data_IF_180691870881
#
_entry.id   IF_180691870881
#
_cell.length_a   1.000
_cell.length_b   1.000
_cell.length_c   1.000
_cell.angle_alpha   90.00
_cell.angle_beta   90.00
_cell.angle_gamma   90.00
#
_symmetry.space_group_name_H-M   'P 1'
#
loop_
_entity.id
_entity.type
_entity.pdbx_description
1 polymer ?
#
# COMPACT_ATOMS: atom_id res chain seq x y z
N UNK A 1 -76.44 -31.30 54.30
CA UNK A 1 -76.04 -32.21 52.80
C UNK A 1 -75.31 -30.99 52.17
N UNK A 2 -73.61 -30.54 51.98
CA UNK A 2 -73.15 -29.44 50.97
C UNK A 2 -71.97 -30.50 50.38
N UNK A 3 -72.46 -30.23 49.26
CA UNK A 3 -71.35 -30.74 47.92
C UNK A 3 -70.48 -29.88 47.34
N UNK A 4 -69.17 -29.85 48.06
CA UNK A 4 -67.75 -28.88 47.29
C UNK A 4 -67.56 -29.65 45.96
N UNK A 5 -67.77 -28.87 44.98
CA UNK A 5 -67.25 -29.18 43.41
C UNK A 5 -65.50 -28.13 43.57
N UNK A 6 -64.80 -29.14 43.31
CA UNK A 6 -62.92 -29.07 43.39
C UNK A 6 -63.29 -28.74 41.92
N UNK A 7 -62.57 -27.08 41.54
CA UNK A 7 -62.42 -26.36 40.18
C UNK A 7 -60.51 -27.11 40.16
N UNK A 8 -59.65 -27.67 39.41
CA UNK A 8 -58.90 -27.88 39.36
C UNK A 8 -58.20 -26.88 38.38
N UNK A 9 -57.75 -26.36 38.16
CA UNK A 9 -57.22 -24.96 36.99
C UNK A 9 -55.59 -26.03 36.72
N UNK A 10 -55.74 -26.48 35.81
CA UNK A 10 -54.71 -26.52 34.73
C UNK A 10 -53.93 -25.29 34.22
N UNK A 11 -52.55 -25.33 35.27
CA UNK A 11 -51.58 -24.14 34.51
C UNK A 11 -51.02 -24.71 33.14
N UNK A 12 -50.87 -24.38 32.44
CA UNK A 12 -49.99 -24.31 31.19
C UNK A 12 -49.22 -23.94 30.80
N UNK A 13 -47.54 -24.18 31.53
CA UNK A 13 -46.46 -23.04 31.45
C UNK A 13 -45.74 -23.32 29.52
N UNK A 14 -46.25 -22.48 28.86
CA UNK A 14 -45.44 -22.23 27.40
C UNK A 14 -43.90 -22.10 27.85
N UNK A 15 -43.09 -23.02 27.74
CA UNK A 15 -41.63 -23.27 27.68
C UNK A 15 -41.38 -22.40 26.33
N UNK A 16 -41.10 -20.97 26.51
CA UNK A 16 -40.15 -20.31 25.30
C UNK A 16 -39.07 -20.60 25.33
N UNK A 17 -38.67 -21.50 24.18
CA UNK A 17 -37.07 -21.44 24.01
C UNK A 17 -36.43 -20.30 23.54
N UNK A 18 -35.30 -19.72 24.06
CA UNK A 18 -34.65 -18.66 23.25
C UNK A 18 -33.86 -19.17 21.99
N UNK A 19 -34.33 -18.70 21.20
CA UNK A 19 -33.86 -18.65 20.24
C UNK A 19 -32.69 -18.86 20.08
N UNK A 20 -31.50 -19.35 19.34
CA UNK A 20 -30.30 -19.22 19.26
C UNK A 20 -30.07 -17.59 18.86
N UNK A 21 -29.51 -16.90 19.57
CA UNK A 21 -28.54 -15.57 19.81
C UNK A 21 -27.22 -15.92 18.69
N UNK A 22 -27.53 -15.06 17.32
CA UNK A 22 -25.79 -15.45 16.54
C UNK A 22 -25.14 -14.91 17.35
N UNK A 23 -24.08 -15.27 18.15
CA UNK A 23 -23.10 -14.69 18.53
C UNK A 23 -22.23 -13.95 17.40
N UNK A 24 -22.16 -12.44 17.03
CA UNK A 24 -21.74 -11.78 15.76
C UNK A 24 -20.18 -11.80 16.89
N UNK A 25 -19.36 -12.72 16.40
CA UNK A 25 -18.05 -12.87 16.45
C UNK A 25 -17.31 -11.47 16.69
N UNK A 26 -16.67 -11.15 17.37
CA UNK A 26 -15.95 -9.59 17.47
C UNK A 26 -14.84 -9.56 16.38
N UNK A 27 -15.32 -8.34 15.93
CA UNK A 27 -14.30 -8.18 14.51
C UNK A 27 -12.75 -8.53 15.15
N UNK A 28 -11.45 -8.96 14.48
CA UNK A 28 -10.47 -9.33 14.55
C UNK A 28 -9.52 -8.17 14.12
N UNK A 29 -9.27 -7.39 15.28
CA UNK A 29 -8.69 -6.33 15.60
C UNK A 29 -7.15 -6.45 14.66
N UNK A 30 -6.75 -5.74 13.61
CA UNK A 30 -5.74 -5.68 12.82
C UNK A 30 -5.02 -4.14 13.09
N UNK A 31 -3.71 -3.99 13.08
CA UNK A 31 -2.84 -2.48 12.93
C UNK A 31 -2.64 -2.77 11.32
N UNK A 32 -2.55 -2.37 10.41
CA UNK A 32 -2.58 -2.41 8.96
C UNK A 32 -1.44 -0.79 9.00
N UNK A 33 -0.15 -2.07 8.81
CA UNK A 33 1.26 -0.45 8.50
C UNK A 33 1.10 -0.43 7.02
N UNK A 34 1.12 1.34 6.98
CA UNK A 34 1.61 1.93 5.67
C UNK A 34 2.93 2.66 5.65
N UNK A 35 3.16 3.30 4.37
CA UNK A 35 4.42 3.43 4.40
C UNK A 35 4.31 5.08 3.81
N UNK A 36 3.22 5.33 3.74
CA UNK A 36 3.36 7.27 3.05
C UNK A 36 2.07 8.01 3.14
N UNK A 37 2.06 9.32 3.60
CA UNK A 37 0.57 9.55 2.78
C UNK A 37 0.61 10.27 1.68
N UNK A 38 0.05 9.56 0.88
CA UNK A 38 0.28 9.49 -0.67
C UNK A 38 -0.63 9.13 -1.39
N UNK A 39 -1.14 9.73 -2.47
CA UNK A 39 -2.39 9.07 -3.38
C UNK A 39 -2.10 7.24 -3.59
N UNK A 40 -1.49 6.95 -4.08
CA UNK A 40 -1.20 5.62 -3.87
C UNK A 40 -1.31 4.65 -2.77
N UNK A 41 -1.85 5.14 -1.45
CA UNK A 41 -2.06 4.53 -0.56
C UNK A 41 -3.32 4.97 0.10
N UNK A 42 -4.24 6.08 -0.42
CA UNK A 42 -5.17 6.80 -0.43
C UNK A 42 -6.66 5.30 -0.08
N UNK A 43 -6.39 4.44 -1.30
CA UNK A 43 -7.25 3.60 -1.17
C UNK A 43 -7.62 2.35 0.39
N UNK A 44 -6.55 2.42 1.57
CA UNK A 44 -6.92 1.83 2.09
C UNK A 44 -7.85 2.82 3.39
N UNK A 45 -7.40 4.34 3.09
CA UNK A 45 -8.73 5.05 3.92
C UNK A 45 -10.37 4.92 2.89
N UNK A 46 -10.14 4.78 1.91
CA UNK A 46 -11.52 4.44 1.18
C UNK A 46 -12.36 3.07 1.73
N UNK A 47 -11.14 2.08 1.85
CA UNK A 47 -11.73 0.87 2.17
C UNK A 47 -12.31 1.14 3.30
N UNK A 48 -11.86 1.61 4.31
CA UNK A 48 -12.05 1.63 5.93
C UNK A 48 -13.54 2.89 5.57
N UNK A 49 -13.53 3.94 5.37
CA UNK A 49 -14.26 4.87 5.39
C UNK A 49 -15.91 3.80 4.84
N UNK A 50 -15.51 3.19 3.74
CA UNK A 50 -16.62 2.65 3.42
C UNK A 50 -17.13 1.38 3.65
N UNK A 51 -16.18 1.15 5.35
CA UNK A 51 -16.84 -0.24 5.77
C UNK A 51 -16.70 -1.27 5.35
N UNK A 52 -15.52 -1.32 4.63
CA UNK A 52 -15.50 -3.06 3.72
C UNK A 52 -15.04 -3.77 4.33
N UNK A 53 -13.76 -3.23 5.47
CA UNK A 53 -12.90 -4.11 6.35
C UNK A 53 -14.17 -4.97 7.39
N UNK A 54 -15.04 -3.81 7.93
CA UNK A 54 -15.48 -4.65 8.83
C UNK A 54 -17.04 -5.45 8.12
N UNK A 55 -17.63 -5.42 7.23
CA UNK A 55 -18.18 -5.99 6.43
C UNK A 55 -17.36 -7.51 6.69
N UNK A 56 -16.44 -7.69 6.23
CA UNK A 56 -15.21 -8.79 6.12
C UNK A 56 -15.12 -8.93 7.94
N UNK A 57 -15.37 -8.90 8.73
CA UNK A 57 -14.97 -8.86 10.17
C UNK A 57 -14.12 -8.97 10.44
N UNK A 58 -13.68 -7.40 9.78
CA UNK A 58 -12.15 -7.08 10.67
C UNK A 58 -12.13 -5.78 10.81
N UNK A 59 -11.30 -5.61 12.32
CA UNK A 59 -11.60 -4.13 12.45
C UNK A 59 -9.74 -3.92 12.55
N UNK A 60 -9.81 -2.36 11.58
CA UNK A 60 -8.66 -2.14 10.68
C UNK A 60 -8.23 -1.03 11.38
N UNK A 61 -7.07 -1.15 12.11
CA UNK A 61 -6.50 0.64 12.32
C UNK A 61 -5.31 0.70 11.53
N UNK A 62 -4.88 1.92 10.94
CA UNK A 62 -4.11 2.36 9.74
C UNK A 62 -2.94 2.75 11.11
N UNK A 63 -2.08 2.03 10.52
CA UNK A 63 -0.35 2.31 10.94
C UNK A 63 0.69 3.16 10.08
N UNK A 64 1.21 4.66 10.51
CA UNK A 64 1.73 5.21 9.61
C UNK A 64 3.19 4.62 9.98
N UNK A 65 4.06 4.28 9.35
CA UNK A 65 5.74 3.99 9.70
C UNK A 65 6.73 4.35 7.92
N UNK A 66 6.72 5.72 8.24
CA UNK A 66 7.41 6.18 7.88
C UNK A 66 8.32 5.50 6.45
N UNK A 67 8.65 5.59 5.46
CA UNK A 67 9.53 4.55 4.69
C UNK A 67 9.76 3.17 4.77
N UNK A 68 9.34 2.67 3.52
CA UNK A 68 9.42 0.65 3.45
C UNK A 68 10.85 0.25 4.35
N UNK A 69 11.67 0.55 4.65
CA UNK A 69 12.76 -0.34 4.81
C UNK A 69 11.78 -0.56 6.84
N UNK A 70 11.53 0.35 7.54
CA UNK A 70 11.05 0.45 8.69
C UNK A 70 9.69 -0.06 8.79
N UNK A 71 8.77 0.25 7.94
CA UNK A 71 7.80 -1.06 8.17
C UNK A 71 8.00 -2.32 8.08
N UNK A 72 8.82 -2.84 6.97
CA UNK A 72 9.45 -4.30 6.91
C UNK A 72 9.82 -4.76 8.46
N UNK A 73 10.57 -3.68 8.91
CA UNK A 73 11.05 -4.69 9.74
C UNK A 73 10.12 -4.58 11.13
N UNK A 74 8.84 -3.90 10.86
CA UNK A 74 8.03 -4.26 12.04
C UNK A 74 6.84 -5.31 12.08
N UNK A 75 7.16 -5.80 10.69
CA UNK A 75 6.49 -6.74 10.16
C UNK A 75 7.46 -8.20 10.32
N UNK A 76 8.47 -8.09 10.19
CA UNK A 76 9.62 -9.24 10.81
C UNK A 76 9.64 -9.46 12.33
N UNK A 77 9.08 -8.00 12.79
CA UNK A 77 8.97 -8.14 15.09
C UNK A 77 7.95 -8.94 14.64
N UNK A 78 7.04 -8.70 13.86
CA UNK A 78 5.71 -9.42 14.40
C UNK A 78 4.54 -8.35 14.45
N UNK A 79 5.42 -6.64 14.86
CA UNK A 79 4.14 -5.45 15.43
C UNK A 79 2.93 -5.19 14.75
N UNK A 80 3.07 -5.75 13.60
CA UNK A 80 2.44 -5.53 12.29
C UNK A 80 2.15 -7.05 11.38
N UNK A 81 0.68 -7.68 10.87
CA UNK A 81 0.62 -8.58 10.78
C UNK A 81 0.53 -8.90 9.23
N UNK A 82 0.08 -7.47 9.00
CA UNK A 82 0.18 -7.24 7.13
C UNK A 82 0.76 -5.64 7.02
N UNK A 83 0.73 -5.01 5.74
CA UNK A 83 1.27 -3.91 5.80
C UNK A 83 1.28 -3.54 4.25
N UNK A 84 0.59 -2.28 3.48
CA UNK A 84 1.05 -1.70 2.08
C UNK A 84 2.18 -0.69 1.97
N UNK A 85 3.04 -1.10 1.34
CA UNK A 85 4.88 -0.82 0.66
C UNK A 85 4.77 -1.05 -0.19
N UNK A 86 6.29 -0.63 -0.85
CA UNK A 86 7.01 -1.03 -1.73
C UNK A 86 7.40 -3.04 -1.64
N UNK A 87 7.28 -3.51 -3.06
CA UNK A 87 7.76 -5.04 -3.00
C UNK A 87 9.27 -5.22 -2.35
N UNK A 88 10.16 -4.03 -2.73
CA UNK A 88 11.87 -3.78 -3.11
C UNK A 88 11.83 -4.17 -1.12
N UNK A 89 11.99 -3.12 -0.52
CA UNK A 89 12.47 -3.69 0.94
C UNK A 89 11.76 -4.97 1.63
N UNK A 90 10.99 -5.76 0.91
CA UNK A 90 10.17 -7.25 1.40
C UNK A 90 11.28 -8.18 0.59
N UNK A 91 11.64 -7.73 -1.13
CA UNK A 91 12.86 -8.77 -1.38
C UNK A 91 14.11 -8.48 -0.72
N UNK A 92 14.41 -7.07 -0.41
CA UNK A 92 15.48 -7.32 0.90
C UNK A 92 15.53 -7.97 2.17
N UNK A 93 14.94 -7.58 2.34
CA UNK A 93 15.10 -8.79 3.67
C UNK A 93 14.93 -9.88 3.31
N UNK A 94 13.86 -10.81 2.31
CA UNK A 94 13.86 -12.04 2.36
C UNK A 94 15.13 -12.68 1.78
N UNK A 95 15.92 -11.57 1.18
CA UNK A 95 17.41 -12.07 0.87
C UNK A 95 18.28 -12.08 2.10
N UNK A 96 17.86 -10.66 3.08
CA UNK A 96 18.83 -11.02 4.33
C UNK A 96 18.24 -12.64 5.11
N UNK A 97 17.37 -13.45 4.92
CA UNK A 97 16.75 -14.60 5.40
C UNK A 97 15.41 -14.45 5.94
N UNK A 98 14.56 -13.23 6.44
CA UNK A 98 13.41 -13.06 6.68
C UNK A 98 12.44 -13.91 5.98
N UNK A 99 11.21 -14.23 6.11
CA UNK A 99 9.85 -14.53 5.37
C UNK A 99 9.00 -14.22 5.03
N UNK A 100 9.69 -12.56 4.67
CA UNK A 100 8.70 -12.03 3.92
C UNK A 100 7.66 -12.37 2.86
N UNK A 101 6.93 -11.56 2.47
CA UNK A 101 6.36 -12.18 1.35
C UNK A 101 4.74 -11.16 0.73
N UNK A 102 5.11 -11.54 -0.38
CA UNK A 102 4.27 -10.05 -1.60
C UNK A 102 2.87 -10.98 -1.39
N UNK A 103 1.94 -10.42 -1.38
CA UNK A 103 0.09 -11.01 -1.09
C UNK A 103 -0.29 -10.63 -2.28
N UNK A 104 -0.42 -9.42 -3.05
CA UNK A 104 -0.62 -8.48 -4.12
C UNK A 104 0.22 -7.53 -4.23
N UNK A 105 -0.17 -6.63 -6.14
CA UNK A 105 0.10 -5.91 -6.20
C UNK A 105 -0.80 -4.37 -6.44
N UNK A 106 -1.23 -3.66 -5.75
CA UNK A 106 -1.95 -2.41 -5.75
C UNK A 106 -1.58 -2.13 -6.84
N UNK A 107 0.18 -1.44 -7.34
CA UNK A 107 0.78 -0.43 -8.35
C UNK A 107 1.48 -0.96 -8.51
N UNK A 108 1.94 -1.66 -10.23
CA UNK A 108 2.98 -2.57 -10.45
C UNK A 108 3.97 -1.49 -11.44
N UNK A 109 3.90 -0.09 -11.67
CA UNK A 109 4.82 0.82 -11.72
C UNK A 109 5.47 2.02 -10.90
N UNK A 110 6.75 2.54 -11.89
CA UNK A 110 7.04 3.49 -11.15
C UNK A 110 5.74 4.39 -10.94
N UNK A 111 5.34 4.81 -9.93
CA UNK A 111 4.64 6.20 -9.86
C UNK A 111 5.14 7.42 -9.15
N UNK A 112 6.21 7.58 -9.16
CA UNK A 112 7.08 8.45 -8.88
C UNK A 112 7.73 9.92 -9.86
N UNK A 113 7.77 11.32 -9.78
CA UNK A 113 8.52 12.24 -10.13
C UNK A 113 9.85 12.33 -9.71
N UNK A 114 10.68 12.89 -10.29
CA UNK A 114 12.12 13.75 -9.34
C UNK A 114 11.51 14.99 -9.95
N UNK A 115 11.70 15.79 -8.59
CA UNK A 115 11.62 16.89 -8.88
C UNK A 115 12.83 17.78 -8.16
N UNK A 116 13.25 18.97 -8.83
CA UNK A 116 13.83 20.11 -8.28
C UNK A 116 13.83 21.27 -8.55
N UNK A 117 15.18 21.99 -7.55
CA UNK A 117 15.35 23.76 -7.62
C UNK A 117 15.07 24.10 -9.50
N UNK A 118 14.54 25.51 -9.52
CA UNK A 118 14.70 25.61 -11.01
C UNK A 118 15.97 26.01 -11.81
N UNK A 119 16.56 25.84 -10.83
CA UNK A 119 18.06 26.10 -11.54
C UNK A 119 18.72 24.56 -11.84
N UNK A 120 18.01 23.71 -11.65
CA UNK A 120 17.88 22.06 -12.45
C UNK A 120 17.00 21.75 -13.04
N UNK A 121 17.39 21.90 -14.77
CA UNK A 121 16.71 21.53 -15.53
C UNK A 121 16.86 20.01 -16.05
N UNK A 122 17.75 19.57 -16.19
CA UNK A 122 17.92 17.95 -16.50
C UNK A 122 19.07 17.00 -15.76
N UNK A 123 18.76 15.87 -15.02
CA UNK A 123 19.39 15.04 -14.40
C UNK A 123 20.96 15.32 -14.35
N UNK A 124 21.72 15.82 -15.17
CA UNK A 124 23.29 15.93 -15.29
C UNK A 124 23.48 17.03 -14.44
N UNK A 125 22.68 18.31 -14.24
CA UNK A 125 22.17 19.03 -13.58
C UNK A 125 22.47 18.73 -11.95
N UNK A 126 21.96 17.84 -11.20
CA UNK A 126 22.32 17.10 -10.02
C UNK A 126 24.07 16.99 -9.43
N UNK A 127 24.87 16.62 -10.53
CA UNK A 127 26.15 16.88 -10.50
C UNK A 127 26.62 17.57 -9.15
N UNK A 128 27.37 17.34 -7.91
CA UNK A 128 27.24 18.01 -6.98
C UNK A 128 26.37 18.49 -5.65
N UNK A 129 25.21 18.08 -6.12
CA UNK A 129 23.93 18.48 -5.72
C UNK A 129 23.32 17.32 -4.72
N UNK A 130 22.10 17.65 -4.15
CA UNK A 130 21.54 16.80 -3.03
C UNK A 130 20.21 16.43 -3.32
N UNK A 131 19.82 15.23 -3.17
CA UNK A 131 18.00 14.56 -3.23
C UNK A 131 18.21 13.98 -2.11
N UNK A 132 16.77 14.74 -1.79
CA UNK A 132 16.10 13.94 -0.67
C UNK A 132 15.34 12.15 -1.03
N UNK A 133 15.28 11.58 -0.09
CA UNK A 133 14.80 10.53 0.10
C UNK A 133 13.87 10.02 1.11
N UNK A 134 13.17 9.77 1.12
CA UNK A 134 12.40 8.88 2.57
C UNK A 134 13.26 8.26 4.05
N UNK A 135 13.75 7.33 3.45
CA UNK A 135 14.61 6.43 4.12
C UNK A 135 15.42 5.74 3.50
N UNK A 136 16.81 5.36 3.57
CA UNK A 136 17.91 4.50 3.02
C UNK A 136 17.29 2.41 3.00
N UNK A 137 17.22 2.34 2.11
CA UNK A 137 16.81 0.87 1.84
C UNK A 137 15.07 0.99 1.28
N UNK A 138 14.21 2.21 0.94
CA UNK A 138 13.23 2.05 0.63
C UNK A 138 12.74 2.42 -1.19
N UNK A 139 11.29 2.35 -1.16
CA UNK A 139 11.02 2.96 -2.77
C UNK A 139 11.81 3.90 -3.18
N UNK A 140 12.17 5.12 -2.19
CA UNK A 140 12.61 6.45 -3.05
C UNK A 140 13.94 6.32 -3.00
N UNK A 141 14.82 5.71 -2.31
CA UNK A 141 16.22 5.85 -2.40
C UNK A 141 16.13 4.41 -3.85
N UNK A 142 15.85 3.34 -3.89
CA UNK A 142 15.83 2.73 -5.06
C UNK A 142 15.71 2.93 -6.06
N UNK A 143 14.70 4.46 -6.47
CA UNK A 143 14.04 4.62 -7.48
C UNK A 143 14.89 5.98 -8.13
N UNK A 144 15.59 6.75 -6.78
CA UNK A 144 16.56 7.96 -7.00
C UNK A 144 17.75 7.21 -7.46
N UNK A 145 18.16 6.22 -6.93
CA UNK A 145 19.53 5.41 -7.21
C UNK A 145 19.57 4.59 -8.63
N UNK A 146 18.70 4.13 -9.28
CA UNK A 146 18.41 3.52 -10.34
C UNK A 146 18.07 4.94 -11.16
N UNK A 147 17.37 6.14 -11.03
CA UNK A 147 17.23 6.80 -12.11
C UNK A 147 18.80 7.46 -12.32
N UNK A 148 19.57 7.69 -11.01
CA UNK A 148 21.09 8.67 -11.07
C UNK A 148 21.90 7.69 -12.02
N UNK A 149 22.04 6.17 -12.02
CA UNK A 149 22.55 5.45 -12.44
C UNK A 149 22.17 5.20 -14.20
N UNK A 150 20.84 5.17 -14.56
CA UNK A 150 20.50 5.45 -15.66
C UNK A 150 20.71 6.76 -16.20
N UNK A 151 21.37 8.05 -15.63
CA UNK A 151 21.56 8.76 -16.35
C UNK A 151 23.01 9.19 -16.22
N UNK A 152 23.55 7.95 -15.70
CA UNK A 152 25.51 7.89 -15.80
C UNK A 152 26.01 8.76 -14.37
N UNK A 153 25.31 9.27 -13.58
CA UNK A 153 25.67 9.81 -12.45
C UNK A 153 25.82 8.93 -11.42
N UNK A 154 26.83 8.62 -10.36
CA UNK A 154 27.02 7.50 -9.34
C UNK A 154 26.42 7.99 -8.18
N UNK A 155 25.31 6.85 -7.54
CA UNK A 155 25.21 7.48 -6.22
C UNK A 155 25.88 7.99 -5.04
N UNK A 156 25.98 8.68 -4.52
CA UNK A 156 26.64 8.71 -2.92
C UNK A 156 27.99 9.35 -3.34
N UNK A 157 28.41 9.67 -4.60
CA UNK A 157 29.58 10.22 -5.16
C UNK A 157 29.58 11.28 -6.06
N UNK A 158 28.80 11.53 -7.21
CA UNK A 158 28.14 12.45 -7.72
C UNK A 158 27.17 13.22 -7.06
N UNK A 159 25.98 12.78 -6.87
CA UNK A 159 24.90 13.59 -5.75
C UNK A 159 24.67 12.80 -4.42
N UNK A 160 24.49 13.74 -3.86
CA UNK A 160 24.31 13.15 -2.21
C UNK A 160 23.13 12.97 -2.31
N UNK A 161 22.73 11.59 -1.62
CA UNK A 161 21.33 10.96 -0.69
C UNK A 161 21.13 11.44 0.43
N UNK A 162 20.35 11.66 0.65
CA UNK A 162 19.62 12.10 2.05
C UNK A 162 18.25 11.88 2.30
N UNK A 163 18.42 11.21 3.77
CA UNK A 163 17.11 10.63 4.51
C UNK A 163 16.05 12.14 4.80
N UNK A 164 15.32 12.25 4.59
CA UNK A 164 14.31 13.67 4.71
C UNK A 164 12.75 13.24 5.17
N UNK A 165 12.57 11.88 5.40
CA UNK A 165 11.01 11.25 5.89
C UNK A 165 10.65 11.44 5.20
N UNK A 166 8.85 11.65 5.68
CA UNK A 166 7.87 11.63 4.78
C UNK A 166 7.61 12.35 3.35
N UNK A 167 6.82 12.30 2.08
CA UNK A 167 6.68 13.21 1.33
C UNK A 167 6.69 15.05 1.48
N UNK A 168 5.61 14.95 2.36
CA UNK A 168 5.47 16.60 2.74
C UNK A 168 6.81 17.34 3.38
N UNK A 169 7.49 16.27 4.17
CA UNK A 169 9.00 16.78 4.83
C UNK A 169 9.93 17.28 3.68
N UNK A 170 10.01 15.87 2.62
CA UNK A 170 11.24 16.11 1.57
C UNK A 170 10.57 17.69 0.83
N UNK A 171 9.43 17.65 0.79
CA UNK A 171 8.91 19.72 0.13
C UNK A 171 9.36 20.22 0.73
N UNK A 172 8.61 20.24 2.13
CA UNK A 172 9.23 21.35 2.71
C UNK A 172 11.17 21.81 3.23
N UNK A 173 12.31 20.71 2.77
CA UNK A 173 13.42 20.42 2.31
C UNK A 173 13.76 21.08 0.98
N UNK A 174 13.14 20.83 -0.04
CA UNK A 174 13.12 21.18 -0.99
C UNK A 174 13.12 22.71 -1.38
N UNK A 175 12.00 23.16 -0.39
CA UNK A 175 11.32 24.73 -0.64
C UNK A 175 12.13 25.91 0.65
N UNK A 176 12.94 24.94 1.38
CA UNK A 176 13.80 25.81 2.16
C UNK A 176 15.38 25.49 1.72
N UNK A 177 15.97 25.06 0.19
CA UNK A 177 16.83 24.88 -0.23
C UNK A 177 17.71 23.69 1.07
N UNK A 178 17.09 23.22 1.16
CA UNK A 178 18.27 21.93 2.25
C UNK A 178 18.88 21.19 1.26
N UNK A 179 17.91 20.80 0.35
CA UNK A 179 18.06 19.92 -1.40
C UNK A 179 18.04 20.47 -2.08
N UNK A 180 18.60 20.03 -3.04
CA UNK A 180 18.22 20.59 -4.48
C UNK A 180 17.05 20.12 -5.20
N UNK A 181 16.83 18.43 -4.98
CA UNK A 181 15.65 17.44 -5.30
C UNK A 181 15.24 16.79 -4.86
N UNK A 182 13.91 16.34 -4.87
CA UNK A 182 13.44 14.89 -4.03
C UNK A 182 12.28 14.29 -4.71
N UNK A 183 12.09 12.98 -4.73
CA UNK A 183 11.35 11.87 -5.08
C UNK A 183 9.86 12.46 -4.83
N UNK A 184 8.72 12.19 -5.91
CA UNK A 184 7.13 12.17 -4.71
C UNK A 184 6.62 11.40 -5.96
N UNK A 185 5.17 11.36 -5.25
CA UNK A 185 4.11 10.85 -6.25
C UNK A 185 2.84 11.68 -6.18
N UNK A 186 2.16 11.53 -7.03
CA UNK A 186 0.99 11.89 -6.97
C UNK A 186 0.15 12.46 -5.29
N UNK A 187 -0.39 13.59 -5.36
CA UNK A 187 -0.67 14.46 -6.15
C UNK A 187 0.88 15.79 -5.85
N UNK A 188 1.60 15.45 -5.24
CA UNK A 188 2.37 16.24 -4.65
C UNK A 188 3.37 16.69 -5.86
N UNK A 189 3.53 15.89 -6.80
CA UNK A 189 4.12 16.22 -8.36
C UNK A 189 3.70 17.69 -8.52
N UNK A 190 1.97 17.66 -8.64
CA UNK A 190 1.92 18.68 -9.59
C UNK A 190 1.62 19.41 -8.59
N UNK A 191 1.53 19.56 -7.02
CA UNK A 191 1.74 20.74 -6.68
C UNK A 191 2.97 20.84 -6.81
N UNK A 192 3.82 20.74 -7.03
CA UNK A 192 5.54 21.24 -6.94
C UNK A 192 5.47 21.54 -8.15
N UNK A 193 5.02 20.88 -9.46
CA UNK A 193 4.96 21.78 -10.28
C UNK A 193 4.27 23.58 -10.42
N UNK A 194 3.49 23.05 -9.93
CA UNK A 194 2.33 24.67 -10.01
C UNK A 194 3.46 25.60 -8.75
N UNK A 195 4.03 24.82 -8.01
CA UNK A 195 4.87 26.10 -6.82
C UNK A 195 6.44 26.67 -7.71
N UNK A 196 6.52 26.07 -9.32
CA UNK A 196 7.71 26.52 -9.78
C UNK A 196 8.81 25.51 -9.62
N UNK A 197 8.54 24.65 -9.19
CA UNK A 197 9.80 23.28 -9.33
C UNK A 197 9.82 22.85 -10.30
N UNK A 198 10.77 22.32 -10.82
CA UNK A 198 11.25 21.37 -12.09
C UNK A 198 11.10 19.82 -11.72
N UNK A 199 9.84 19.16 -12.86
CA UNK A 199 10.02 17.97 -13.03
C UNK A 199 11.04 17.35 -13.97
N UNK A 200 12.26 16.59 -13.33
CA UNK A 200 13.21 16.74 -14.19
C UNK A 200 13.56 15.12 -14.49
N UNK A 201 12.10 13.89 -13.85
CA UNK A 201 12.20 12.86 -14.51
C UNK A 201 10.37 12.25 -14.42
N UNK A 202 9.75 11.95 -15.14
CA UNK A 202 8.52 11.65 -14.81
C UNK A 202 8.67 10.36 -14.76
N UNK A 203 7.58 9.53 -14.40
CA UNK A 203 7.51 7.97 -14.07
C UNK A 203 7.58 7.35 -15.57
N UNK A 204 7.07 8.13 -17.04
CA UNK A 204 6.96 7.09 -17.82
C UNK A 204 8.78 7.36 -18.61
N UNK A 205 9.28 8.47 -17.98
CA UNK A 205 10.64 8.38 -18.39
C UNK A 205 12.22 7.24 -17.73
N UNK A 206 11.38 7.14 -16.44
CA UNK A 206 11.90 6.17 -16.15
C UNK A 206 11.73 4.61 -16.30
N UNK A 207 10.49 4.05 -16.67
CA UNK A 207 9.81 3.34 -17.57
C UNK A 207 10.43 1.97 -16.83
N UNK A 208 10.65 1.81 -15.68
CA UNK A 208 10.06 0.74 -14.96
C UNK A 208 9.23 0.04 -14.56
N UNK A 209 8.45 -1.36 -14.55
CA UNK A 209 7.57 -2.20 -14.01
C UNK A 209 8.80 -2.58 -12.64
N UNK A 210 8.23 -2.34 -11.85
CA UNK A 210 7.92 -2.31 -10.67
C UNK A 210 6.99 -2.26 -8.70
N UNK A 211 7.38 -3.17 -8.28
CA UNK A 211 6.13 -3.24 -7.54
C UNK A 211 6.17 -1.98 -6.19
N UNK A 212 5.55 -1.14 -6.68
CA UNK A 212 5.57 0.17 -6.33
C UNK A 212 4.75 0.17 -4.62
N UNK A 213 3.30 -0.16 -4.64
CA UNK A 213 2.70 -0.31 -3.86
C UNK A 213 2.19 -1.95 -3.58
N UNK A 214 2.62 -2.78 -3.01
CA UNK A 214 2.18 -4.05 -2.62
C UNK A 214 1.44 -4.05 -0.96
N UNK A 215 1.01 -5.38 -1.24
CA UNK A 215 0.35 -6.19 0.11
C UNK A 215 1.50 -7.15 0.29
N UNK A 216 1.99 -6.78 1.62
CA UNK A 216 3.31 -7.58 2.09
C UNK A 216 2.72 -8.00 3.84
N UNK A 217 3.47 -9.32 3.84
CA UNK A 217 3.49 -10.20 4.87
C UNK A 217 4.50 -11.06 5.27
N UNK A 218 4.26 -12.14 6.57
CA UNK A 218 5.32 -12.70 6.89
C UNK A 218 4.67 -14.20 6.06
N UNK A 219 5.64 -14.78 5.33
CA UNK A 219 5.21 -16.32 5.16
C UNK A 219 4.85 -16.82 7.01
N UNK A 220 5.30 -17.20 7.62
CA UNK A 220 4.95 -17.77 9.72
C UNK A 220 3.62 -16.94 9.41
N UNK A 221 3.88 -15.50 9.39
CA UNK A 221 2.17 -14.63 9.79
C UNK A 221 0.67 -15.27 9.05
N UNK A 222 1.46 -15.36 7.51
CA UNK A 222 0.03 -15.99 7.10
C UNK A 222 -0.33 -17.47 7.29
N UNK A 223 0.10 -18.41 7.16
CA UNK A 223 0.38 -19.39 8.02
C UNK A 223 -0.42 -19.44 9.18
N UNK A 224 -0.31 -18.87 10.27
CA UNK A 224 -0.98 -19.06 11.41
C UNK A 224 -1.90 -18.35 11.37
N UNK A 225 -2.37 -17.47 10.34
CA UNK A 225 -3.65 -16.05 9.82
C UNK A 225 -4.34 -16.13 8.87
N UNK A 226 -4.25 -17.72 8.04
CA UNK A 226 -4.85 -18.23 7.03
C UNK A 226 -5.85 -17.12 6.99
N UNK A 227 -7.04 -17.48 7.50
CA UNK A 227 -8.74 -17.20 7.34
C UNK A 227 -8.73 -15.49 7.49
N UNK A 228 -7.49 -15.02 8.27
CA UNK A 228 -7.55 -13.94 8.69
C UNK A 228 -7.12 -12.79 7.15
N UNK A 229 -5.97 -13.59 6.65
CA UNK A 229 -5.23 -12.93 5.45
C UNK A 229 -5.99 -13.24 4.22
N UNK A 230 -7.20 -14.22 4.32
CA UNK A 230 -8.15 -14.42 2.86
C UNK A 230 -9.74 -13.83 3.25
N UNK A 231 -9.54 -13.01 4.37
CA UNK A 231 -11.01 -12.26 4.42
C UNK A 231 -10.21 -10.42 4.31
N UNK A 232 -9.21 -10.17 4.31
CA UNK A 232 -8.38 -9.34 4.38
C UNK A 232 -7.93 -8.72 2.64
N UNK A 233 -7.76 -10.30 1.87
CA UNK A 233 -7.69 -9.49 0.43
C UNK A 233 -8.64 -9.91 -0.23
N UNK A 234 -9.95 -10.72 0.27
CA UNK A 234 -11.29 -9.87 0.11
C UNK A 234 -11.54 -8.76 -0.06
N UNK A 235 -11.48 -8.29 1.42
CA UNK A 235 -11.80 -6.91 1.44
C UNK A 235 -11.13 -5.90 0.37
N UNK A 236 -9.50 -6.12 0.12
CA UNK A 236 -9.02 -5.67 -0.37
C UNK A 236 -9.63 -5.75 -2.46
N UNK A 237 -10.18 -6.41 -2.54
CA UNK A 237 -10.86 -6.83 -3.90
C UNK A 237 -11.80 -6.37 -4.47
N UNK A 238 -12.58 -6.56 -2.93
CA UNK A 238 -13.90 -5.34 -2.48
C UNK A 238 -13.79 -3.91 -2.94
N UNK A 239 -12.58 -3.47 -2.09
CA UNK A 239 -12.09 -2.03 -2.02
C UNK A 239 -11.86 -1.00 -3.38
N UNK A 240 -11.03 -2.33 -4.03
CA UNK A 240 -10.95 -1.64 -5.32
C UNK A 240 -11.82 -1.75 -6.17
N UNK A 241 -12.71 -2.70 -6.06
CA UNK A 241 -14.44 -2.49 -7.41
C UNK A 241 -14.97 -1.34 -6.64
N UNK A 242 -15.03 -1.07 -4.95
CA UNK A 242 -15.69 0.28 -4.73
C UNK A 242 -14.89 1.85 -4.72
N UNK A 243 -13.62 1.85 -4.72
CA UNK A 243 -12.69 2.85 -5.44
C UNK A 243 -12.81 2.94 -7.01
N UNK A 244 -12.90 2.50 -7.98
CA UNK A 244 -13.65 2.51 -8.98
C UNK A 244 -14.85 2.96 -9.36
N UNK A 245 -15.85 2.46 -8.91
CA UNK A 245 -16.97 2.78 -9.03
C UNK A 245 -17.71 3.48 -8.65
N UNK A 246 -17.75 3.59 -6.64
CA UNK A 246 -18.11 4.86 -5.68
C UNK A 246 -16.99 5.80 -5.80
N UNK A 247 -17.36 6.78 -7.25
CA UNK A 247 -16.55 8.05 -7.05
C UNK A 247 -16.71 9.16 -5.95
N UNK A 248 -17.72 9.84 -5.46
CA UNK A 248 -17.85 10.74 -4.66
C UNK A 248 -17.02 10.21 -3.11
N UNK A 249 -18.03 8.87 -2.63
CA UNK A 249 -17.20 8.29 -1.76
C UNK A 249 -15.64 8.33 -1.75
N UNK A 250 -15.32 8.02 -2.79
CA UNK A 250 -13.87 7.73 -2.89
C UNK A 250 -12.72 9.15 -2.85
N UNK A 251 -13.42 10.23 -3.45
CA UNK A 251 -13.02 11.61 -3.60
C UNK A 251 -12.64 12.06 -2.13
N UNK A 252 -13.95 12.01 -0.97
CA UNK A 252 -13.71 12.53 0.50
C UNK A 252 -12.91 11.61 1.17
N UNK A 253 -12.70 10.40 1.00
CA UNK A 253 -11.78 9.67 1.72
C UNK A 253 -10.22 10.17 1.14
N UNK A 254 -10.10 10.22 0.26
CA UNK A 254 -8.80 10.83 -0.55
C UNK A 254 -8.02 11.84 -0.10
N UNK A 255 -9.07 13.28 -0.02
CA UNK A 255 -9.24 14.53 0.84
C UNK A 255 -8.61 13.96 2.26
N UNK A 256 -9.60 13.64 2.47
CA UNK A 256 -9.46 13.12 4.40
C UNK A 256 -7.76 12.51 5.15
N UNK A 257 -7.98 11.54 3.50
CA UNK A 257 -6.16 10.66 4.28
C UNK A 257 -4.83 11.89 3.96
N UNK A 258 -5.04 12.59 2.85
CA UNK A 258 -3.99 12.86 2.09
C UNK A 258 -3.95 14.46 2.37
N UNK A 259 -5.33 15.03 2.51
CA UNK A 259 -5.47 16.66 2.96
C UNK A 259 -4.58 17.46 2.04
N UNK A 260 -5.69 17.23 1.11
CA UNK A 260 -5.94 18.32 -0.08
C UNK A 260 -6.21 19.66 -0.68
N UNK A 261 -7.42 19.71 0.25
CA UNK A 261 -8.09 20.90 0.51
C UNK A 261 -8.81 21.32 -0.72
N UNK A 262 -8.03 21.15 -2.33
CA UNK A 262 -8.36 21.85 -3.68
C UNK A 262 -8.99 20.48 -4.23
N UNK A 263 -10.73 20.77 -4.79
CA UNK A 263 -11.37 19.45 -5.10
C UNK A 263 -10.37 18.87 -6.83
N UNK A 264 -10.22 19.96 -7.59
CA UNK A 264 -9.20 19.75 -8.53
C UNK A 264 -8.28 18.48 -8.61
N UNK A 265 -7.17 18.93 -7.73
CA UNK A 265 -6.09 17.61 -7.23
C UNK A 265 -6.92 16.80 -6.46
N UNK A 266 -7.79 16.46 -6.15
CA UNK A 266 -8.60 15.57 -5.40
C UNK A 266 -9.10 14.36 -6.43
N UNK A 267 -9.88 15.28 -7.71
CA UNK A 267 -10.24 14.46 -8.40
C UNK A 267 -9.12 14.01 -9.50
N UNK A 268 -7.95 14.87 -9.83
CA UNK A 268 -6.80 14.45 -10.41
C UNK A 268 -5.98 12.76 -10.04
N UNK A 269 -6.07 13.12 -8.63
CA UNK A 269 -5.53 11.71 -7.68
C UNK A 269 -6.57 10.61 -7.95
N UNK A 270 -8.04 10.79 -7.95
CA UNK A 270 -8.74 10.05 -8.24
C UNK A 270 -8.48 9.28 -9.36
N UNK A 271 -8.50 10.35 -10.61
CA UNK A 271 -8.48 9.83 -12.21
C UNK A 271 -7.26 9.27 -12.14
N UNK A 272 -6.16 9.35 -11.66
CA UNK A 272 -4.70 8.77 -11.69
C UNK A 272 -4.67 7.01 -11.26
N UNK A 273 -5.30 6.81 -9.74
CA UNK A 273 -5.51 6.04 -9.42
C UNK A 273 -6.49 4.64 -9.77
N UNK A 274 -7.48 5.26 -10.31
CA UNK A 274 -8.67 4.79 -10.80
C UNK A 274 -8.57 3.78 -11.77
N UNK A 275 -7.43 4.64 -12.74
CA UNK A 275 -7.04 4.04 -14.10
C UNK A 275 -5.88 2.94 -13.56
N UNK A 276 -4.73 3.01 -12.81
CA UNK A 276 -3.35 2.59 -12.89
C UNK A 276 -3.88 1.28 -11.71
N UNK A 277 -4.92 1.11 -11.17
CA UNK A 277 -5.30 0.34 -9.96
C UNK A 277 -6.01 -0.76 -10.80
N UNK A 278 -5.37 -2.31 -10.57
CA UNK A 278 -5.71 -3.44 -11.32
C UNK A 278 -7.42 -3.91 -10.80
N UNK A 279 -7.92 -5.19 -11.43
CA UNK A 279 -9.14 -5.29 -10.87
C UNK A 279 -8.75 -6.54 -9.60
N UNK A 280 -8.04 -7.03 -10.34
CA UNK A 280 -7.42 -8.27 -9.27
C UNK A 280 -6.04 -7.47 -9.04
N UNK A 281 -5.50 -7.29 -8.02
CA UNK A 281 -4.05 -6.92 -7.49
C UNK A 281 -2.95 -8.20 -7.66
N UNK A 282 -2.62 -8.67 -8.58
CA UNK A 282 -1.43 -9.62 -8.63
C UNK A 282 -0.46 -9.12 -8.67
N UNK A 283 0.55 -9.45 -7.79
CA UNK A 283 2.16 -8.93 -8.20
C UNK A 283 2.53 -9.33 -9.65
N UNK A 284 3.28 -8.04 -10.14
CA UNK A 284 3.87 -8.16 -11.24
C UNK A 284 5.01 -8.72 -11.26
N UNK A 285 4.97 -10.27 -11.91
CA UNK A 285 6.83 -11.17 -11.58
C UNK A 285 7.81 -10.05 -12.46
N UNK A 286 7.29 -9.06 -13.53
CA UNK A 286 8.10 -8.62 -14.35
C UNK A 286 9.04 -7.58 -13.06
N UNK A 287 8.15 -6.87 -12.69
CA UNK A 287 8.33 -5.68 -12.09
C UNK A 287 9.43 -6.14 -10.94
N UNK A 288 9.22 -7.24 -10.02
CA UNK A 288 10.03 -8.34 -9.22
C UNK A 288 11.13 -8.55 -9.78
N UNK A 289 11.52 -9.08 -11.15
CA UNK A 289 12.73 -9.57 -11.36
C UNK A 289 13.60 -8.11 -11.66
N UNK A 290 12.89 -7.26 -12.41
CA UNK A 290 13.48 -6.24 -12.44
C UNK A 290 14.48 -5.85 -11.48
N UNK A 291 13.69 -5.57 -9.76
CA UNK A 291 14.65 -5.34 -8.67
C UNK A 291 15.71 -6.53 -8.42
N UNK A 292 14.88 -7.66 -8.54
CA UNK A 292 16.71 -8.62 -8.45
C UNK A 292 16.96 -8.80 -9.33
N UNK A 293 17.09 -7.96 -10.32
CA UNK A 293 18.28 -7.52 -11.91
C UNK A 293 18.99 -6.38 -11.18
N UNK A 294 18.35 -5.65 -10.47
CA UNK A 294 18.92 -4.22 -9.86
C UNK A 294 19.75 -4.78 -8.42
N UNK A 295 19.07 -5.44 -7.93
CA UNK A 295 19.81 -5.79 -6.66
C UNK A 295 21.05 -6.52 -6.90
N UNK A 296 20.96 -7.97 -7.88
CA UNK A 296 22.06 -8.72 -8.34
C UNK A 296 23.45 -7.60 -8.63
N UNK A 297 23.66 -6.79 -8.84
CA UNK A 297 24.59 -5.90 -9.41
C UNK A 297 25.56 -5.56 -7.93
N UNK A 298 25.01 -5.56 -6.91
CA UNK A 298 25.50 -5.43 -5.88
C UNK A 298 25.35 -6.72 -4.23
N UNK A 299 24.52 -7.38 -4.88
CA UNK A 299 24.36 -8.70 -4.05
C UNK A 299 24.00 -9.68 -4.74
N UNK A 300 25.30 -10.27 -5.19
CA UNK A 300 25.07 -11.98 -5.89
C UNK A 300 24.05 -13.10 -5.14
N UNK A 301 23.49 -12.87 -3.86
CA UNK A 301 22.21 -13.47 -3.43
C UNK A 301 20.80 -13.32 -4.18
N UNK A 302 20.79 -12.28 -4.98
CA UNK A 302 20.04 -12.39 -5.82
C UNK A 302 19.89 -12.82 -7.19
N UNK A 303 21.09 -13.21 -7.49
CA UNK A 303 21.18 -13.72 -9.34
C UNK A 303 20.45 -14.91 -9.28
N UNK A 304 19.72 -15.30 -10.27
CA UNK A 304 19.32 -16.21 -10.67
C UNK A 304 17.70 -16.71 -9.85
N UNK A 305 16.91 -15.98 -9.15
CA UNK A 305 16.20 -16.23 -8.26
C UNK A 305 14.83 -16.05 -9.02
N UNK A 306 13.81 -17.01 -8.55
CA UNK A 306 12.79 -16.38 -9.40
C UNK A 306 11.26 -15.77 -8.88
N UNK A 307 11.13 -14.66 -9.34
CA UNK A 307 9.91 -13.63 -8.76
C UNK A 307 9.01 -14.60 -8.06
N UNK A 308 8.34 -15.48 -8.21
CA UNK A 308 7.28 -16.12 -7.66
C UNK A 308 7.78 -16.59 -6.29
N UNK A 309 9.37 -16.26 -5.82
CA UNK A 309 9.49 -17.38 -4.36
C UNK A 309 9.10 -16.18 -3.91
N UNK A 310 9.36 -14.64 -4.15
CA UNK A 310 8.61 -13.75 -3.26
C UNK A 310 7.13 -13.57 -3.09
N UNK A 311 6.17 -14.43 -3.94
CA UNK A 311 5.55 -13.93 -3.39
C UNK A 311 4.12 -15.45 -3.08
N UNK A 312 2.89 -14.82 -2.62
CA UNK A 312 1.85 -15.68 -2.10
C UNK A 312 0.25 -15.41 -2.59
N UNK A 313 -0.06 -16.03 -4.27
CA UNK A 313 -1.46 -15.32 -5.11
C UNK A 313 -2.28 -16.25 -4.55
N UNK A 314 -2.18 -17.75 -3.79
CA UNK A 314 -3.12 -18.18 -3.53
C UNK A 314 -4.49 -17.98 -3.08
N UNK A 315 -4.65 -16.90 -2.29
CA UNK A 315 -5.54 -16.36 -2.19
C UNK A 315 -6.38 -14.83 -3.00
N UNK A 316 -5.91 -14.60 -3.85
CA UNK A 316 -6.15 -13.57 -5.40
C UNK A 316 -6.75 -15.05 -5.80
N UNK A 317 -6.21 -15.98 -6.55
CA UNK A 317 -6.71 -17.24 -6.83
C UNK A 317 -7.85 -17.63 -6.81
N UNK A 318 -8.18 -18.05 -5.38
CA UNK A 318 -9.29 -18.39 -4.76
C UNK A 318 -10.76 -17.64 -4.81
N UNK A 319 -10.10 -15.89 -4.36
CA UNK A 319 -11.09 -15.49 -4.96
C UNK A 319 -11.24 -14.91 -6.54
N UNK A 320 -11.18 -15.57 -7.17
CA UNK A 320 -10.62 -15.53 -8.55
C UNK A 320 -11.88 -17.08 -8.75
N UNK A 321 -11.39 -17.85 -8.33
CA UNK A 321 -11.87 -19.17 -8.99
C UNK A 321 -13.55 -19.23 -8.18
N UNK A 322 -13.88 -18.66 -7.09
CA UNK A 322 -14.96 -18.35 -6.21
C UNK A 322 -16.40 -17.85 -7.30
N UNK A 323 -15.39 -17.18 -8.16
CA UNK A 323 -16.54 -15.96 -9.25
C UNK A 323 -17.12 -14.59 -8.50
N UNK A 324 -15.99 -14.15 -7.28
CA UNK A 324 -16.47 -12.71 -6.95
C UNK A 324 -15.72 -12.00 -7.69
N UNK A 325 -14.93 -11.83 -8.25
CA UNK A 325 -14.91 -10.50 -9.14
C UNK A 325 -15.53 -10.12 -10.21
N UNK A 326 -15.91 -11.86 -10.97
CA UNK A 326 -16.70 -11.67 -12.11
C UNK A 326 -18.65 -11.03 -11.35
N UNK A 327 -18.54 -11.02 -9.89
CA UNK A 327 -20.19 -10.74 -9.52
C UNK A 327 -19.51 -9.16 -8.98
N UNK A 328 -18.29 -8.95 -8.46
CA UNK A 328 -18.73 -7.28 -8.42
C UNK A 328 -18.46 -6.40 -9.39
N UNK A 329 -18.05 -7.09 -10.81
CA UNK A 329 -17.89 -6.10 -12.09
C UNK A 329 -18.72 -6.52 -13.28
N UNK A 330 -20.30 -7.02 -12.25
CA UNK A 330 -21.73 -6.88 -13.16
C UNK A 330 -22.16 -5.57 -12.99
#
# INVERSE_FOLDING_TARGET
MRVLSSLIAALFLTTVSPLPGTTQEKPNRINLGYSSISGSQAILRVIKDAGIFQKNGLDVSLVLITGGSGIVQALIAGDLPVAVVSGEPSIVARLQGADTVILGGLINIIDFSIIAVPEIKKPQDLKGKKLAVSRFGSSTDFVVRYALEKWGLIPDRDVAILQAGSQPARIAALKSGAVHGTIVGPPADIVARKSGFNEIATPEQLNLAYPNTCIVSTASNVARNEELTRRFMKAIVEGIQFFKTQKEASLKSIDAFARLGETELVDETYRHYKDILPRVPYPDLAGIQNVLNEIAKRDPRAKGLKPEAFTETRFLKGLEASGLVQKLYR
#
